data_IF_615797447514
#
_entry.id   IF_615797447514
#
_cell.length_a   1.000
_cell.length_b   1.000
_cell.length_c   1.000
_cell.angle_alpha   90.00
_cell.angle_beta   90.00
_cell.angle_gamma   90.00
#
_symmetry.space_group_name_H-M   'P 1'
#
loop_
_entity.id
_entity.type
_entity.pdbx_description
1 polymer ?
#
# COMPACT_ATOMS: atom_id res chain seq x y z
N UNK A 1 -20.11 -19.52 -8.26
CA UNK A 1 -19.59 -18.26 -7.71
C UNK A 1 -19.78 -17.20 -8.93
N UNK A 2 -19.84 -16.47 -8.11
CA UNK A 2 -19.90 -14.91 -9.15
C UNK A 2 -18.76 -14.26 -9.38
N UNK A 3 -18.78 -13.51 -10.29
CA UNK A 3 -17.52 -13.24 -10.85
C UNK A 3 -17.21 -11.78 -10.20
N UNK A 4 -15.93 -11.37 -9.49
CA UNK A 4 -16.19 -9.97 -8.85
C UNK A 4 -16.45 -8.84 -9.57
N UNK A 5 -16.53 -9.21 -10.79
CA UNK A 5 -16.67 -7.44 -11.17
C UNK A 5 -18.28 -7.58 -11.62
N UNK A 6 -19.19 -8.17 -11.50
CA UNK A 6 -20.51 -8.22 -11.46
C UNK A 6 -20.99 -7.85 -10.41
N UNK A 7 -20.02 -8.05 -9.16
CA UNK A 7 -20.97 -7.82 -7.44
C UNK A 7 -19.90 -6.58 -6.91
N UNK A 8 -19.33 -6.05 -7.22
CA UNK A 8 -17.98 -5.52 -7.04
C UNK A 8 -18.41 -3.75 -6.81
N UNK A 9 -17.69 -3.54 -5.42
CA UNK A 9 -17.77 -2.50 -4.89
C UNK A 9 -17.32 -1.68 -6.11
N UNK A 10 -17.76 0.07 -5.91
CA UNK A 10 -16.95 0.63 -6.61
C UNK A 10 -15.33 0.53 -6.00
N UNK A 11 -14.61 0.83 -6.77
CA UNK A 11 -12.79 1.21 -6.60
C UNK A 11 -13.05 2.48 -5.71
N UNK A 12 -12.25 2.27 -4.06
CA UNK A 12 -12.02 3.11 -3.39
C UNK A 12 -10.11 3.61 -3.26
N UNK A 13 -9.99 4.67 -3.32
CA UNK A 13 -8.36 5.18 -3.10
C UNK A 13 -7.95 5.16 -2.03
N UNK A 14 -6.74 4.54 -1.98
CA UNK A 14 -5.72 4.56 -1.11
C UNK A 14 -4.78 4.75 -1.14
N UNK A 15 -4.17 5.02 -0.13
CA UNK A 15 -2.62 5.24 0.05
C UNK A 15 -1.64 4.15 0.82
N UNK A 16 -0.90 3.56 0.25
CA UNK A 16 -0.30 2.66 0.93
C UNK A 16 1.47 2.59 1.37
N UNK A 17 1.71 1.74 1.98
CA UNK A 17 3.00 1.62 2.60
C UNK A 17 3.60 0.17 1.91
N UNK A 18 4.06 0.07 1.53
CA UNK A 18 5.09 -1.71 1.17
C UNK A 18 6.90 -1.17 1.48
N UNK A 19 6.81 -2.60 2.68
CA UNK A 19 8.39 -2.79 2.89
C UNK A 19 8.67 -4.19 2.46
N UNK A 20 10.18 -4.01 2.33
CA UNK A 20 11.08 -5.33 2.16
C UNK A 20 11.19 -6.61 3.28
N UNK A 21 10.65 -5.37 4.68
CA UNK A 21 10.95 -6.21 6.11
C UNK A 21 10.54 -5.55 6.91
N UNK A 22 10.97 -5.84 8.03
CA UNK A 22 10.51 -4.81 9.11
C UNK A 22 11.45 -4.13 9.01
N UNK A 23 11.28 -2.75 9.15
CA UNK A 23 12.53 -1.70 8.98
C UNK A 23 13.48 -2.21 8.22
N UNK A 24 13.14 -2.64 6.81
CA UNK A 24 13.70 -2.31 5.72
C UNK A 24 13.07 -1.34 5.05
N UNK A 25 13.40 -1.63 3.56
CA UNK A 25 13.05 -0.32 2.19
C UNK A 25 11.63 -0.20 2.24
N UNK A 26 11.40 1.08 2.44
CA UNK A 26 9.60 1.22 2.07
C UNK A 26 9.54 1.92 0.88
N UNK A 27 8.20 1.67 0.68
CA UNK A 27 8.23 2.66 -0.93
C UNK A 27 6.22 2.89 -0.34
N UNK A 28 6.43 4.19 -0.63
CA UNK A 28 4.37 4.90 -0.04
C UNK A 28 3.90 4.72 -1.43
N UNK A 29 2.68 4.60 -2.48
CA UNK A 29 2.46 4.66 -3.10
C UNK A 29 0.67 4.95 -3.08
N UNK A 30 0.09 5.41 -3.93
CA UNK A 30 -1.57 5.94 -4.14
C UNK A 30 -2.04 5.27 -5.46
N UNK A 31 -3.39 4.67 -5.35
CA UNK A 31 -3.91 3.71 -6.36
C UNK A 31 -5.75 3.94 -5.90
N UNK A 32 -6.34 3.58 -7.17
CA UNK A 32 -7.62 3.13 -6.78
C UNK A 32 -8.09 2.24 -6.70
N UNK A 33 -7.02 1.19 -6.59
CA UNK A 33 -7.63 -0.02 -6.53
C UNK A 33 -6.30 -0.86 -5.89
N UNK A 34 -6.65 -1.10 -4.48
CA UNK A 34 -5.57 -1.07 -3.30
C UNK A 34 -5.25 -3.06 -3.80
N UNK A 35 -6.23 -3.77 -3.70
CA UNK A 35 -5.75 -4.95 -4.10
C UNK A 35 -5.03 -5.74 -4.79
N UNK A 36 -5.72 -4.93 -6.24
CA UNK A 36 -5.09 -4.93 -7.69
C UNK A 36 -3.32 -4.39 -8.05
N UNK A 37 -3.18 -3.38 -6.94
CA UNK A 37 -2.03 -2.52 -7.29
C UNK A 37 -0.64 -3.65 -6.18
N UNK A 38 -1.30 -4.38 -5.01
CA UNK A 38 -0.34 -5.18 -3.93
C UNK A 38 -0.45 -6.42 -4.88
N UNK A 39 -1.07 -6.70 -5.57
CA UNK A 39 -1.21 -7.96 -6.35
C UNK A 39 0.18 -7.55 -6.94
N UNK A 40 0.01 -6.74 -7.87
CA UNK A 40 0.91 -6.62 -8.99
C UNK A 40 2.47 -6.20 -8.57
N UNK A 41 2.38 -5.74 -7.12
CA UNK A 41 3.47 -5.44 -6.50
C UNK A 41 4.50 -6.99 -6.01
N UNK A 42 3.57 -7.52 -5.81
CA UNK A 42 4.00 -8.95 -4.96
C UNK A 42 4.58 -10.27 -5.76
N UNK A 43 3.60 -9.74 -7.67
CA UNK A 43 3.84 -10.30 -8.80
C UNK A 43 5.07 -9.80 -9.80
N UNK A 44 5.53 -9.03 -8.91
CA UNK A 44 6.92 -7.81 -10.23
C UNK A 44 6.36 -8.03 -11.16
N UNK A 45 4.70 -7.88 -11.25
CA UNK A 45 4.12 -7.00 -12.73
C UNK A 45 4.58 -5.33 -13.15
N UNK A 46 5.13 -4.87 -11.80
CA UNK A 46 5.42 -3.67 -11.53
C UNK A 46 6.82 -3.35 -11.64
N UNK A 47 7.46 -3.07 -12.60
CA UNK A 47 9.24 -2.42 -12.88
C UNK A 47 9.12 -1.41 -11.60
N UNK A 48 10.84 -1.77 -11.67
CA UNK A 48 11.45 -0.42 -11.01
C UNK A 48 11.64 -0.78 -9.41
N UNK A 49 11.41 0.04 -8.93
CA UNK A 49 11.59 -0.15 -7.26
C UNK A 49 11.56 -0.92 -6.61
N UNK A 50 10.31 -1.17 -6.38
CA UNK A 50 9.64 -2.21 -5.77
C UNK A 50 10.25 -3.67 -5.89
N UNK A 51 9.90 -3.87 -7.23
CA UNK A 51 11.11 -4.84 -7.81
C UNK A 51 12.84 -5.06 -7.17
N UNK A 52 13.01 -4.07 -7.79
CA UNK A 52 14.58 -3.70 -7.51
C UNK A 52 15.13 -4.55 -6.06
N UNK A 53 14.10 -3.89 -5.37
CA UNK A 53 14.24 -3.57 -3.73
C UNK A 53 13.50 -4.63 -2.89
N UNK A 54 12.96 -5.80 -3.53
CA UNK A 54 12.19 -6.64 -2.96
C UNK A 54 10.53 -6.17 -1.90
N UNK A 55 10.34 -5.28 -2.46
CA UNK A 55 9.38 -4.79 -1.35
C UNK A 55 7.85 -4.92 -1.88
N UNK A 56 7.48 -6.11 -0.70
CA UNK A 56 6.31 -6.70 -1.14
C UNK A 56 5.46 -6.95 -0.34
N UNK A 57 5.55 -6.76 0.85
CA UNK A 57 5.08 -6.69 2.33
C UNK A 57 3.89 -5.60 2.14
N UNK A 58 2.96 -5.64 2.25
CA UNK A 58 1.94 -4.55 2.96
C UNK A 58 1.80 -4.18 4.43
N UNK A 59 2.38 -3.02 4.71
CA UNK A 59 2.28 -2.82 6.25
C UNK A 59 1.66 -1.78 6.19
N UNK A 60 1.05 -0.82 5.76
CA UNK A 60 0.17 0.18 6.27
C UNK A 60 -0.97 0.47 4.63
N UNK A 61 -2.21 0.57 5.30
CA UNK A 61 -2.52 1.33 4.25
C UNK A 61 -3.77 2.42 5.31
N UNK A 62 -4.60 3.57 3.85
CA UNK A 62 -5.60 4.24 4.24
C UNK A 62 -6.76 4.16 2.98
N UNK A 63 -7.75 4.49 3.38
CA UNK A 63 -8.40 3.97 2.29
C UNK A 63 -9.04 6.39 2.53
N UNK A 64 -9.53 6.56 1.09
CA UNK A 64 -9.64 8.14 0.98
C UNK A 64 -10.97 8.00 0.00
N UNK A 65 -11.64 9.10 0.44
CA UNK A 65 -12.96 9.52 -0.40
C UNK A 65 -12.79 9.51 -1.79
N UNK A 66 -11.15 10.38 -2.29
CA UNK A 66 -11.66 10.81 -3.57
C UNK A 66 -10.04 10.62 -3.85
N UNK A 67 -9.55 10.53 -5.18
CA UNK A 67 -8.49 10.06 -5.38
C UNK A 67 -7.46 12.34 -5.54
N UNK A 68 -8.33 12.66 -5.43
CA UNK A 68 -7.40 13.97 -5.24
C UNK A 68 -6.38 13.69 -3.94
N UNK A 69 -7.69 13.52 -2.77
CA UNK A 69 -7.42 13.86 -1.77
C UNK A 69 -6.39 12.81 -1.09
N UNK A 70 -6.46 11.39 -1.77
CA UNK A 70 -5.37 10.23 -1.78
C UNK A 70 -3.68 10.96 -2.38
N UNK A 71 -3.91 11.41 -3.36
CA UNK A 71 -2.87 12.14 -3.88
C UNK A 71 -2.11 12.76 -3.65
N UNK A 72 -2.83 13.92 -2.79
CA UNK A 72 -2.20 14.98 -1.87
C UNK A 72 -1.81 14.16 -0.27
N UNK A 73 -2.17 12.99 -0.06
CA UNK A 73 -1.55 12.43 1.10
C UNK A 73 -0.59 11.51 1.14
N UNK A 74 -0.37 11.06 -0.07
CA UNK A 74 0.76 10.07 -0.74
C UNK A 74 2.09 11.34 -0.87
N UNK A 75 1.82 12.66 -1.21
CA UNK A 75 2.83 13.39 -1.61
C UNK A 75 3.30 13.98 -0.50
N UNK A 76 2.21 14.12 0.63
CA UNK A 76 3.05 14.43 2.10
C UNK A 76 3.76 13.11 2.66
N UNK A 77 3.87 12.69 2.81
CA UNK A 77 3.56 10.94 3.79
C UNK A 77 5.20 10.89 2.72
N UNK A 78 5.13 10.48 0.99
CA UNK A 78 6.47 10.57 0.76
C UNK A 78 8.15 12.00 1.13
N UNK A 79 7.53 13.02 1.66
CA UNK A 79 8.20 14.01 1.92
C UNK A 79 8.73 13.45 3.43
N UNK A 80 7.59 12.97 4.12
CA UNK A 80 8.54 12.98 5.81
C UNK A 80 9.55 11.86 5.80
N UNK A 81 10.28 12.68 7.16
CA UNK A 81 11.36 11.13 7.14
C UNK A 81 10.91 10.13 7.71
N UNK A 82 12.34 8.93 7.76
CA UNK A 82 11.93 7.87 8.00
C UNK A 82 11.00 7.23 9.08
N UNK A 83 11.62 8.09 10.17
CA UNK A 83 11.16 7.69 11.40
C UNK A 83 9.53 8.07 11.47
N UNK A 84 9.15 9.03 10.87
CA UNK A 84 7.92 9.09 11.16
C UNK A 84 7.06 8.34 9.91
N UNK A 85 7.50 7.64 8.79
CA UNK A 85 7.14 6.70 7.93
C UNK A 85 6.51 5.75 9.38
N UNK A 86 7.98 5.33 9.80
CA UNK A 86 7.85 3.57 11.05
C UNK A 86 6.75 4.35 11.80
N UNK A 87 6.67 5.63 12.40
CA UNK A 87 5.93 5.56 13.30
C UNK A 87 4.07 5.55 13.07
N UNK A 88 4.16 5.97 11.81
CA UNK A 88 2.72 5.76 11.33
C UNK A 88 2.55 4.38 11.16
N UNK A 89 3.41 3.48 10.62
CA UNK A 89 3.08 1.62 10.35
C UNK A 89 2.80 1.68 11.94
N UNK A 90 3.53 1.43 12.59
CA UNK A 90 3.50 1.03 13.87
C UNK A 90 2.35 1.26 14.56
N UNK A 91 1.76 2.55 14.48
CA UNK A 91 0.80 2.79 15.05
C UNK A 91 -0.45 1.57 15.24
N UNK A 92 -0.13 1.05 13.84
CA UNK A 92 -1.58 0.04 14.03
C UNK A 92 -1.17 -1.24 13.46
N UNK A 93 0.15 -1.32 12.78
CA UNK A 93 0.78 -2.36 12.48
C UNK A 93 2.13 -2.88 13.36
N UNK A 94 2.37 -2.37 14.91
CA UNK A 94 3.77 -2.63 15.66
C UNK A 94 4.45 -3.67 15.32
N UNK A 95 4.05 -4.63 14.68
CA UNK A 95 4.82 -6.00 14.51
C UNK A 95 5.10 -6.03 12.46
N UNK A 96 4.94 -5.09 11.90
CA UNK A 96 4.71 -5.07 10.46
C UNK A 96 4.30 -6.22 10.09
N UNK A 97 3.28 -6.77 9.93
CA UNK A 97 3.16 -8.46 9.64
C UNK A 97 2.59 -7.67 8.01
N UNK A 98 2.54 -8.55 7.22
CA UNK A 98 2.15 -8.05 5.93
C UNK A 98 0.24 -8.01 5.61
N UNK A 99 -0.36 -7.43 5.50
CA UNK A 99 -1.45 -6.72 5.64
C UNK A 99 -2.16 -7.43 4.89
N UNK A 100 -1.93 -8.29 3.39
CA UNK A 100 -2.47 -8.68 2.18
C UNK A 100 -3.78 -9.60 2.59
N UNK A 101 -4.20 -10.54 4.04
CA UNK A 101 -5.01 -11.01 3.98
C UNK A 101 -6.41 -10.37 4.64
N UNK A 102 -6.04 -8.90 5.24
CA UNK A 102 -7.03 -7.99 5.40
C UNK A 102 -7.63 -7.64 4.29
N UNK A 103 -7.11 -7.52 3.19
CA UNK A 103 -7.76 -6.96 1.97
C UNK A 103 -8.30 -7.83 1.18
N UNK A 104 -8.06 -9.02 1.18
CA UNK A 104 -8.89 -9.88 0.47
C UNK A 104 -9.72 -11.07 0.56
#
# INVERSE_FOLDING_TARGET
MRTPEITREPKHPAVYILASKRHGTLYVGVTSDLVKRVWEHKNNVVEGFTQTYGVHDLVYFEMHVDMAQAIQREKRIKKWNRAWKIELIEQENPDWHDLWPQIV
#
